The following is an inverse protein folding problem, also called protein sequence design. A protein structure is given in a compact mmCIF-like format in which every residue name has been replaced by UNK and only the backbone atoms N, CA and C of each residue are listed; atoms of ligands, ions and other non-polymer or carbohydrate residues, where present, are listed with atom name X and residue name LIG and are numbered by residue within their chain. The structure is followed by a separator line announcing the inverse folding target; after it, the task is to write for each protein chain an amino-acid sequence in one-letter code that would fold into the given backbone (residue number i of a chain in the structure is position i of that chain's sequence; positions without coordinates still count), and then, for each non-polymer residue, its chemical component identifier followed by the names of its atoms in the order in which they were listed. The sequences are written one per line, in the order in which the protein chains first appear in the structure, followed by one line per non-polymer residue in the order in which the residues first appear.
data_IF_248421840322
#
_entry.id   IF_248421840322
#
_cell.length_a   1.000
_cell.length_b   1.000
_cell.length_c   1.000
_cell.angle_alpha   90.00
_cell.angle_beta   90.00
_cell.angle_gamma   90.00
#
_symmetry.space_group_name_H-M   'P 1'
#
loop_
_entity.id
_entity.type
_entity.pdbx_description
1 polymer ?
#
# COMPACT_ATOMS: atom_id res chain seq x y z
N UNK A 1 53.24 -7.53 -2.08
CA UNK A 1 52.26 -7.26 -2.38
C UNK A 1 51.08 -8.61 -2.72
N UNK A 2 51.25 -9.36 -2.96
CA UNK A 2 50.81 -10.70 -3.32
C UNK A 2 50.01 -11.38 -2.40
N UNK A 3 50.73 -11.07 -1.51
CA UNK A 3 50.70 -11.99 0.23
C UNK A 3 49.49 -11.19 0.75
N UNK A 4 49.49 -9.95 0.85
CA UNK A 4 48.54 -8.74 1.46
C UNK A 4 47.13 -8.75 0.71
N UNK A 5 47.27 -8.88 -0.25
CA UNK A 5 45.77 -9.34 -1.07
C UNK A 5 45.22 -10.59 -0.79
N UNK A 6 46.02 -11.53 -0.51
CA UNK A 6 45.02 -12.83 -0.03
C UNK A 6 44.81 -12.56 1.01
N UNK A 7 44.97 -12.16 2.18
CA UNK A 7 44.98 -12.32 3.70
C UNK A 7 43.82 -10.64 3.67
N UNK A 8 43.43 -10.27 2.97
CA UNK A 8 42.13 -9.06 2.94
C UNK A 8 41.05 -9.74 2.08
N UNK A 9 41.39 -10.86 1.48
CA UNK A 9 40.46 -11.26 0.34
C UNK A 9 39.69 -12.82 1.70
N UNK A 10 40.69 -13.31 2.38
CA UNK A 10 40.29 -14.16 3.15
C UNK A 10 39.58 -13.91 4.83
N UNK A 11 40.09 -12.43 5.11
CA UNK A 11 39.17 -11.49 6.27
C UNK A 11 37.80 -11.00 5.27
N UNK A 12 37.54 -10.49 4.72
CA UNK A 12 36.12 -10.62 3.89
C UNK A 12 35.34 -12.12 3.69
N UNK A 13 35.94 -12.79 3.31
CA UNK A 13 35.21 -14.36 3.38
C UNK A 13 34.94 -14.59 4.76
N UNK A 14 35.91 -14.36 5.48
CA UNK A 14 35.59 -14.85 6.97
C UNK A 14 34.69 -14.32 8.10
N UNK A 15 34.50 -12.54 7.75
CA UNK A 15 33.36 -11.88 8.08
C UNK A 15 32.27 -12.04 7.68
N UNK A 16 32.42 -12.41 5.94
CA UNK A 16 30.69 -12.76 5.53
C UNK A 16 30.10 -13.75 6.21
N UNK A 17 30.99 -14.69 6.87
CA UNK A 17 30.64 -16.33 7.34
C UNK A 17 30.18 -16.31 8.99
N UNK A 18 30.58 -15.29 9.27
CA UNK A 18 30.32 -14.99 10.65
C UNK A 18 28.86 -14.04 11.13
N UNK A 19 28.70 -13.01 9.81
CA UNK A 19 27.70 -12.56 9.34
C UNK A 19 26.56 -13.48 9.38
N UNK A 20 26.30 -14.28 8.92
CA UNK A 20 25.15 -15.57 8.14
C UNK A 20 25.73 -16.75 9.60
N UNK A 21 25.85 -16.50 10.49
CA UNK A 21 25.66 -17.32 11.80
C UNK A 21 24.84 -16.88 12.51
N UNK A 22 24.52 -14.94 12.39
CA UNK A 22 24.15 -14.58 13.90
C UNK A 22 22.46 -14.28 13.18
N UNK A 23 22.01 -14.71 12.41
CA UNK A 23 20.89 -15.43 11.90
C UNK A 23 19.83 -16.27 12.36
N UNK A 24 20.44 -17.12 13.25
CA UNK A 24 19.70 -18.07 13.46
C UNK A 24 18.70 -17.56 15.06
N UNK A 25 17.84 -16.88 15.19
CA UNK A 25 17.10 -16.08 16.19
C UNK A 25 16.02 -17.50 16.19
N UNK A 26 15.45 -17.86 17.07
CA UNK A 26 14.51 -19.07 17.33
C UNK A 26 13.36 -18.22 16.42
N UNK A 27 12.47 -19.08 15.81
CA UNK A 27 11.74 -19.06 15.25
C UNK A 27 10.39 -17.99 15.15
N UNK A 28 10.20 -16.86 15.49
CA UNK A 28 9.41 -16.14 16.09
C UNK A 28 8.22 -16.60 15.38
N UNK A 29 7.07 -16.72 15.98
CA UNK A 29 5.89 -16.75 15.80
C UNK A 29 5.30 -15.70 15.33
N UNK A 30 5.07 -15.27 13.87
CA UNK A 30 4.39 -14.65 13.05
C UNK A 30 2.78 -14.46 13.26
N UNK A 31 2.39 -15.64 13.62
CA UNK A 31 0.95 -15.50 14.19
C UNK A 31 0.53 -14.39 15.29
N UNK A 32 1.03 -14.27 16.47
CA UNK A 32 1.77 -13.57 17.53
C UNK A 32 1.73 -12.33 17.29
N UNK A 33 1.94 -11.47 15.94
CA UNK A 33 1.60 -10.12 16.11
C UNK A 33 0.81 -10.08 15.15
N UNK A 34 -0.38 -10.73 14.86
CA UNK A 34 -1.55 -10.57 14.24
C UNK A 34 -3.00 -10.47 14.87
N UNK A 35 -3.62 -9.12 14.75
CA UNK A 35 -4.36 -8.49 16.24
C UNK A 35 -4.20 -7.24 16.49
N UNK A 36 -5.11 -7.36 17.49
CA UNK A 36 -5.40 -5.76 18.07
C UNK A 36 -4.20 -5.82 19.75
N UNK A 37 -3.69 -7.02 19.77
CA UNK A 37 -2.87 -7.09 21.03
C UNK A 37 -1.48 -7.47 20.21
N UNK A 38 -0.32 -7.13 19.31
CA UNK A 38 0.62 -7.56 19.10
C UNK A 38 1.55 -8.17 20.00
N UNK A 39 2.39 -9.17 19.96
CA UNK A 39 3.74 -9.51 20.31
C UNK A 39 4.94 -8.29 20.00
N UNK A 40 5.63 -7.65 20.15
CA UNK A 40 6.41 -6.99 19.75
C UNK A 40 7.69 -7.48 20.15
N UNK A 41 8.54 -8.14 19.17
CA UNK A 41 10.00 -8.78 19.18
C UNK A 41 11.22 -7.38 19.89
N UNK A 42 12.14 -7.97 20.41
CA UNK A 42 13.21 -6.30 20.90
C UNK A 42 13.93 -6.21 19.57
N UNK A 43 13.81 -4.60 19.44
CA UNK A 43 14.52 -4.33 17.99
C UNK A 43 15.82 -4.76 18.11
N UNK A 44 15.95 -5.07 16.51
CA UNK A 44 17.46 -5.78 15.93
C UNK A 44 18.18 -4.78 15.02
N UNK A 45 19.44 -4.13 15.47
CA UNK A 45 19.81 -3.34 14.14
C UNK A 45 20.86 -3.59 13.56
N UNK A 46 20.78 -4.01 11.89
CA UNK A 46 21.83 -4.78 11.63
C UNK A 46 22.59 -3.36 10.28
N UNK A 47 23.88 -3.44 9.96
CA UNK A 47 24.27 -2.76 9.04
C UNK A 47 24.06 -2.77 7.82
N UNK A 48 23.35 -3.75 7.44
CA UNK A 48 22.22 -4.25 6.28
C UNK A 48 21.08 -5.04 6.78
N UNK A 49 19.89 -4.77 6.28
CA UNK A 49 18.73 -5.86 6.89
C UNK A 49 18.69 -6.70 6.12
N UNK A 50 18.37 -7.72 6.60
CA UNK A 50 18.12 -9.64 5.98
C UNK A 50 17.20 -9.27 5.00
N UNK A 51 17.59 -8.91 3.72
CA UNK A 51 16.60 -8.73 2.64
C UNK A 51 16.62 -10.62 1.92
N UNK A 52 15.10 -10.58 1.43
CA UNK A 52 14.39 -11.37 0.59
C UNK A 52 13.88 -10.52 -0.61
N UNK A 53 14.76 -10.83 -1.68
CA UNK A 53 13.67 -9.85 -2.79
C UNK A 53 12.89 -10.96 -4.03
N UNK A 54 12.04 -10.84 -4.12
CA UNK A 54 10.90 -11.83 -4.45
C UNK A 54 11.42 -11.27 -6.85
N UNK A 55 11.80 -12.41 -7.34
CA UNK A 55 11.91 -11.50 -8.92
C UNK A 55 10.54 -12.10 -9.15
N UNK A 56 10.14 -11.22 -10.58
CA UNK A 56 8.96 -11.14 -10.91
C UNK A 56 8.89 -11.70 -12.16
N UNK A 57 7.85 -12.83 -12.27
CA UNK A 57 7.27 -13.78 -13.27
C UNK A 57 6.14 -13.55 -13.94
N UNK A 58 5.31 -13.06 -13.52
CA UNK A 58 4.15 -12.70 -14.14
C UNK A 58 2.95 -13.96 -13.60
N UNK A 59 2.09 -13.70 -13.95
CA UNK A 59 0.81 -14.95 -14.37
C UNK A 59 0.82 -15.49 -15.93
N UNK A 60 1.06 -17.27 -15.71
CA UNK A 60 0.96 -17.59 -17.35
C UNK A 60 -0.18 -17.60 -17.79
N UNK A 61 -0.49 -17.94 -18.69
CA UNK A 61 -2.09 -18.11 -19.45
C UNK A 61 -2.51 -19.39 -18.56
N UNK A 62 -3.92 -18.72 -18.43
CA UNK A 62 -4.58 -19.68 -17.32
C UNK A 62 -4.37 -20.13 -15.63
N UNK A 63 -3.51 -19.34 -15.25
CA UNK A 63 -3.14 -19.41 -14.00
C UNK A 63 -3.67 -18.36 -13.25
N UNK A 64 -3.88 -18.14 -12.07
CA UNK A 64 -5.14 -17.35 -10.99
C UNK A 64 -4.47 -17.85 -10.23
N UNK A 65 -4.38 -16.54 -9.11
CA UNK A 65 -4.10 -16.57 -7.53
C UNK A 65 -5.57 -18.22 -7.04
N UNK A 66 -5.15 -18.87 -5.82
CA UNK A 66 -6.19 -19.23 -4.97
C UNK A 66 -6.69 -18.43 -4.01
N UNK A 67 -7.90 -18.79 -4.25
CA UNK A 67 -9.19 -18.12 -3.27
C UNK A 67 -9.67 -19.71 -1.69
N UNK A 68 -10.09 -18.50 -1.34
CA UNK A 68 -10.99 -19.15 -0.01
C UNK A 68 -12.05 -20.38 -0.66
N UNK A 69 -11.84 -21.25 0.22
CA UNK A 69 -13.43 -22.12 0.27
C UNK A 69 -14.43 -21.37 -0.11
N UNK A 70 -15.23 -21.33 -0.97
CA UNK A 70 -16.55 -20.82 -1.15
C UNK A 70 -16.55 -19.55 -2.13
N UNK A 71 -15.22 -19.15 -2.48
CA UNK A 71 -14.92 -18.16 -3.35
C UNK A 71 -14.77 -18.80 -4.98
N UNK A 72 -14.78 -18.04 -5.86
CA UNK A 72 -14.18 -17.90 -6.67
C UNK A 72 -13.42 -16.81 -7.31
N UNK A 73 -12.13 -16.97 -8.40
CA UNK A 73 -11.51 -15.98 -9.07
C UNK A 73 -11.21 -16.00 -10.65
N UNK A 74 -11.66 -14.95 -11.02
CA UNK A 74 -11.49 -14.80 -12.18
C UNK A 74 -10.50 -13.08 -12.91
N UNK A 75 -9.97 -13.26 -13.60
CA UNK A 75 -8.96 -12.26 -14.59
C UNK A 75 -10.31 -11.47 -15.12
N UNK A 76 -10.56 -10.07 -14.50
CA UNK A 76 -11.38 -9.12 -15.44
C UNK A 76 -10.68 -8.10 -16.04
N UNK A 77 -9.77 -7.87 -15.94
CA UNK A 77 -8.71 -7.06 -17.15
C UNK A 77 -7.28 -7.98 -16.80
N UNK A 78 -6.77 -8.65 -17.71
CA UNK A 78 -5.00 -8.46 -17.98
C UNK A 78 -4.79 -7.85 -18.74
N UNK A 79 -2.94 -7.68 -19.21
CA UNK A 79 -2.24 -6.85 -20.23
C UNK A 79 -2.64 -5.50 -20.11
N UNK A 80 -2.55 -4.79 -18.36
CA UNK A 80 -2.66 -3.31 -18.21
C UNK A 80 -1.20 -2.69 -17.60
N UNK A 81 -1.44 -1.91 -17.21
CA UNK A 81 0.10 -1.79 -17.19
C UNK A 81 0.31 -1.29 -15.61
N UNK A 82 0.71 -1.32 -14.98
CA UNK A 82 1.22 -1.21 -13.62
C UNK A 82 -0.32 -0.93 -12.72
N UNK A 83 -1.67 -1.84 -12.66
CA UNK A 83 -2.41 -1.11 -11.79
C UNK A 83 -2.48 -0.87 -10.54
N UNK A 84 -2.56 -0.05 -10.15
CA UNK A 84 -2.11 0.37 -8.53
C UNK A 84 -3.31 1.07 -7.44
N UNK A 85 -5.01 1.26 -8.14
CA UNK A 85 -5.41 1.20 -7.54
C UNK A 85 -7.11 1.50 -8.46
N UNK A 86 -7.87 0.98 -7.72
CA UNK A 86 -9.52 1.02 -8.36
C UNK A 86 -10.70 1.68 -7.66
N UNK A 87 -11.45 2.37 -8.77
CA UNK A 87 -12.67 2.85 -8.06
C UNK A 87 -13.83 2.62 -8.81
N UNK A 88 -15.10 1.92 -8.43
CA UNK A 88 -15.83 2.03 -9.22
C UNK A 88 -17.05 3.02 -9.30
N UNK A 89 -17.64 3.66 -10.21
CA UNK A 89 -18.31 4.52 -10.73
C UNK A 89 -19.80 4.39 -10.64
N UNK A 90 -20.32 4.93 -10.41
CA UNK A 90 -22.27 5.19 -9.51
C UNK A 90 -22.87 4.13 -10.74
N UNK A 91 -22.20 3.53 -12.23
CA UNK A 91 -22.98 3.40 -13.07
C UNK A 91 -22.39 1.94 -13.14
N UNK A 92 -21.17 1.56 -12.42
CA UNK A 92 -20.77 0.29 -12.24
C UNK A 92 -19.30 0.19 -13.21
N UNK A 93 -19.17 1.39 -14.34
CA UNK A 93 -17.66 1.53 -14.68
C UNK A 93 -16.35 1.08 -13.96
N UNK A 94 -15.87 0.36 -13.78
CA UNK A 94 -14.65 0.59 -13.05
C UNK A 94 -13.27 1.23 -13.91
N UNK A 95 -12.59 2.13 -12.87
CA UNK A 95 -11.39 3.02 -13.26
C UNK A 95 -10.48 2.12 -12.83
N UNK A 96 -9.48 1.55 -13.16
CA UNK A 96 -8.11 1.39 -13.00
C UNK A 96 -7.18 2.68 -12.85
N UNK A 97 -6.13 2.58 -12.04
CA UNK A 97 -5.15 3.94 -11.76
C UNK A 97 -4.07 3.34 -12.37
N UNK A 98 -3.18 3.19 -13.47
CA UNK A 98 -2.20 2.68 -14.12
C UNK A 98 -0.69 3.69 -13.58
N UNK A 99 -0.08 3.38 -12.80
CA UNK A 99 0.75 3.98 -12.68
C UNK A 99 2.32 3.80 -12.21
N UNK A 100 3.28 4.62 -12.07
CA UNK A 100 4.36 4.35 -11.50
C UNK A 100 4.95 5.51 -10.48
N UNK A 101 5.97 5.03 -9.82
CA UNK A 101 6.88 5.73 -9.00
C UNK A 101 7.35 6.73 -9.71
N UNK A 102 7.58 8.33 -9.40
CA UNK A 102 8.28 9.65 -9.68
C UNK A 102 9.68 8.94 -10.18
N UNK A 103 10.40 9.70 -11.15
CA UNK A 103 11.75 9.04 -11.37
C UNK A 103 12.58 9.25 -10.40
N UNK A 104 13.42 8.17 -10.23
CA UNK A 104 14.39 8.11 -8.89
C UNK A 104 15.20 9.47 -8.62
N UNK A 105 15.27 9.73 -7.01
CA UNK A 105 15.97 10.39 -6.48
C UNK A 105 17.13 10.66 -6.91
N UNK A 106 17.68 11.93 -6.69
CA UNK A 106 19.34 11.65 -6.74
C UNK A 106 20.27 11.07 -5.75
N UNK A 107 21.12 10.08 -5.91
CA UNK A 107 21.57 9.35 -4.65
C UNK A 107 22.49 10.32 -3.93
N UNK A 108 21.90 10.09 -2.78
CA UNK A 108 23.22 11.14 -1.92
C UNK A 108 24.00 10.47 -0.72
N UNK A 109 23.56 9.16 -0.68
CA UNK A 109 24.43 8.16 0.47
C UNK A 109 24.43 6.99 0.29
N UNK A 110 26.30 6.17 0.05
CA UNK A 110 26.86 5.26 -0.40
C UNK A 110 25.83 4.06 0.05
N UNK A 111 24.64 4.21 0.67
CA UNK A 111 23.65 2.89 1.16
C UNK A 111 22.78 2.88 -0.11
N UNK A 112 22.14 4.06 -0.72
CA UNK A 112 21.54 4.04 -1.81
C UNK A 112 21.94 3.76 -3.05
N UNK A 113 23.04 3.88 -3.21
CA UNK A 113 23.77 3.25 -4.61
C UNK A 113 23.95 1.65 -4.37
N UNK A 114 23.82 0.83 -3.28
CA UNK A 114 24.22 -0.50 -3.25
C UNK A 114 22.14 -0.82 -3.10
N UNK A 115 21.25 -0.21 -2.93
CA UNK A 115 19.64 -0.35 -2.90
C UNK A 115 18.93 -0.69 -4.44
N UNK A 116 19.63 0.55 -4.73
CA UNK A 116 19.20 0.78 -6.27
C UNK A 116 20.21 -0.24 -7.55
N UNK A 117 20.87 -0.48 -6.73
CA UNK A 117 21.40 -2.07 -7.91
C UNK A 117 20.91 -3.04 -7.73
N UNK A 118 20.49 -3.33 -6.01
CA UNK A 118 19.56 -4.87 -5.72
C UNK A 118 18.20 -4.39 -6.85
N UNK A 119 17.62 -2.91 -6.25
CA UNK A 119 16.09 -3.24 -7.16
C UNK A 119 16.55 -2.90 -8.01
N UNK A 120 17.45 -2.48 -9.12
CA UNK A 120 17.15 -2.71 -10.30
C UNK A 120 16.78 -4.32 -10.76
N UNK A 121 18.13 -4.74 -10.43
CA UNK A 121 18.51 -6.47 -10.18
C UNK A 121 17.42 -7.10 -10.18
N UNK A 122 16.11 -6.96 -9.28
CA UNK A 122 14.80 -7.46 -8.98
C UNK A 122 14.04 -7.12 -9.84
N UNK A 123 13.84 -5.92 -10.11
CA UNK A 123 12.85 -5.32 -11.04
C UNK A 123 13.19 -5.32 -12.45
N UNK A 124 14.53 -6.22 -12.87
CA UNK A 124 14.56 -6.11 -14.27
C UNK A 124 13.60 -7.60 -15.32
N UNK A 125 12.59 -7.44 -14.94
CA UNK A 125 11.48 -8.20 -15.58
C UNK A 125 10.37 -6.99 -16.29
N UNK A 126 11.12 -6.18 -16.51
CA UNK A 126 10.35 -4.91 -16.93
C UNK A 126 9.54 -3.65 -16.78
N UNK A 127 9.96 -2.82 -17.78
CA UNK A 127 9.61 -1.70 -17.08
C UNK A 127 8.26 -1.85 -17.80
N UNK A 128 7.21 -1.82 -17.58
CA UNK A 128 5.45 -1.77 -18.09
C UNK A 128 5.52 -0.89 -18.95
N UNK A 129 6.72 0.08 -19.59
CA UNK A 129 6.30 0.99 -20.47
C UNK A 129 5.57 2.23 -19.76
N UNK A 130 4.81 3.07 -20.63
CA UNK A 130 4.74 4.72 -19.80
C UNK A 130 2.94 4.23 -19.56
N UNK A 131 2.80 4.10 -18.08
CA UNK A 131 1.91 4.48 -17.30
C UNK A 131 1.17 5.73 -16.39
N UNK A 132 1.16 6.12 -15.50
CA UNK A 132 0.57 7.57 -15.60
C UNK A 132 -0.79 8.14 -16.19
N UNK A 133 -1.97 6.83 -15.96
CA UNK A 133 -2.94 6.93 -16.74
C UNK A 133 -4.33 6.58 -15.61
N UNK A 134 -5.45 6.64 -16.07
CA UNK A 134 -6.49 5.66 -15.47
C UNK A 134 -7.17 5.17 -17.00
N UNK A 135 -7.66 3.70 -17.06
CA UNK A 135 -8.14 3.43 -18.00
C UNK A 135 -9.78 2.97 -17.14
N UNK A 136 -10.58 3.19 -18.01
CA UNK A 136 -12.04 2.38 -17.54
C UNK A 136 -12.30 1.35 -18.25
N UNK A 137 -12.56 0.53 -17.42
CA UNK A 137 -13.67 -1.04 -17.83
C UNK A 137 -15.00 -1.02 -17.39
N UNK A 138 -15.72 -0.82 -18.41
CA UNK A 138 -16.95 -1.17 -18.96
C UNK A 138 -17.30 -2.75 -19.11
N UNK A 139 -17.94 -3.13 -18.32
CA UNK A 139 -18.82 -4.62 -18.62
C UNK A 139 -20.09 -5.12 -17.54
N UNK A 140 -20.39 -5.96 -18.32
CA UNK A 140 -21.69 -6.85 -17.17
C UNK A 140 -21.54 -7.61 -16.00
N UNK A 141 -21.46 -7.26 -15.47
CA UNK A 141 -21.08 -8.33 -14.56
C UNK A 141 -21.73 -9.89 -14.41
N UNK A 142 -23.04 -9.93 -15.35
CA UNK A 142 -23.75 -11.10 -15.25
C UNK A 142 -23.70 -11.62 -16.63
N UNK A 143 -22.48 -10.69 -17.90
CA UNK A 143 -22.41 -11.36 -18.73
C UNK A 143 -20.53 -11.81 -18.74
N UNK A 144 -20.92 -12.73 -20.49
CA UNK A 144 -19.28 -13.59 -20.52
C UNK A 144 -18.60 -12.52 -21.15
N UNK A 145 -18.93 -11.70 -21.79
CA UNK A 145 -17.83 -10.79 -22.62
C UNK A 145 -16.87 -9.86 -21.69
N UNK A 146 -15.90 -9.77 -22.22
CA UNK A 146 -14.77 -9.18 -21.55
C UNK A 146 -15.29 -7.90 -21.75
N UNK A 147 -14.52 -6.79 -20.37
CA UNK A 147 -14.62 -5.06 -20.84
C UNK A 147 -14.24 -5.02 -21.72
N UNK A 148 -15.04 -4.00 -22.15
CA UNK A 148 -14.52 -2.84 -23.18
C UNK A 148 -13.89 -1.95 -22.08
N UNK A 149 -12.53 -1.89 -22.67
CA UNK A 149 -11.49 -0.41 -22.33
C UNK A 149 -11.52 0.55 -23.22
N UNK A 150 -11.18 1.77 -22.34
CA UNK A 150 -10.64 3.19 -22.99
C UNK A 150 -9.65 3.63 -21.96
N UNK A 151 -8.78 4.33 -22.33
CA UNK A 151 -8.06 5.50 -21.75
C UNK A 151 -8.98 6.67 -21.47
N UNK A 152 -9.19 6.60 -20.32
CA UNK A 152 -10.43 7.35 -19.46
C UNK A 152 -9.96 8.76 -19.28
N UNK A 153 -8.16 8.92 -18.74
CA UNK A 153 -7.49 10.23 -18.40
C UNK A 153 -5.86 9.69 -18.71
N UNK A 154 -5.16 10.42 -19.42
CA UNK A 154 -3.94 10.23 -20.00
C UNK A 154 -2.97 11.34 -19.27
N UNK A 155 -1.70 11.62 -19.18
CA UNK A 155 -0.62 12.01 -18.88
C UNK A 155 -0.83 12.98 -17.15
N UNK A 156 -1.34 11.86 -16.63
CA UNK A 156 -1.52 11.96 -15.42
C UNK A 156 0.01 12.31 -14.35
N UNK A 157 0.32 12.66 -13.42
CA UNK A 157 1.59 12.61 -12.53
C UNK A 157 1.61 11.81 -11.78
N UNK A 158 1.88 10.64 -11.83
CA UNK A 158 1.85 9.41 -10.85
C UNK A 158 0.93 9.06 -10.14
N UNK A 159 -0.34 9.43 -10.65
CA UNK A 159 -1.60 9.14 -10.42
C UNK A 159 -1.81 7.96 -9.09
N UNK A 160 -2.76 8.18 -7.79
CA UNK A 160 -3.33 6.60 -7.16
C UNK A 160 -4.46 6.78 -6.66
N UNK A 161 -4.92 7.77 -5.34
CA UNK A 161 -5.90 7.73 -5.24
C UNK A 161 -7.27 8.89 -6.47
N UNK A 162 -8.20 8.11 -6.38
CA UNK A 162 -9.57 8.63 -7.24
C UNK A 162 -10.72 8.75 -6.41
N UNK A 163 -11.55 10.00 -6.75
CA UNK A 163 -12.86 9.58 -5.78
C UNK A 163 -13.56 10.48 -6.48
N UNK A 164 -15.32 10.66 -7.46
CA UNK A 164 -15.76 11.49 -7.20
C UNK A 164 -16.89 11.86 -6.46
N UNK A 165 -17.32 12.62 -6.57
CA UNK A 165 -18.36 13.64 -5.68
C UNK A 165 -18.78 14.61 -6.50
N UNK A 166 -20.44 14.55 -6.70
CA UNK A 166 -21.14 14.69 -7.76
C UNK A 166 -20.47 14.71 -9.34
N UNK A 167 -20.12 15.55 -9.71
CA UNK A 167 -19.93 15.47 -11.35
C UNK A 167 -18.47 16.24 -11.24
N UNK A 168 -17.85 16.06 -10.37
CA UNK A 168 -16.30 16.28 -10.06
C UNK A 168 -15.72 15.06 -9.85
N UNK A 169 -14.81 14.51 -10.84
CA UNK A 169 -13.79 13.33 -10.32
C UNK A 169 -12.20 14.23 -9.75
N UNK A 170 -12.29 13.76 -8.44
CA UNK A 170 -10.59 13.88 -8.18
C UNK A 170 -9.47 12.84 -8.47
N UNK A 171 -8.80 13.31 -8.62
CA UNK A 171 -7.29 12.43 -9.12
C UNK A 171 -5.90 13.15 -7.79
N UNK A 172 -6.17 12.39 -7.03
CA UNK A 172 -4.66 12.72 -6.66
C UNK A 172 -3.38 11.95 -7.45
N UNK A 173 -2.81 13.05 -7.59
CA UNK A 173 -1.50 12.79 -8.87
C UNK A 173 -0.30 12.64 -6.89
N UNK A 174 0.66 12.61 -7.28
CA UNK A 174 1.94 12.38 -6.41
C UNK A 174 2.19 14.01 -5.90
N UNK A 175 1.98 14.77 -6.38
CA UNK A 175 2.12 16.56 -6.36
C UNK A 175 0.78 17.36 -6.04
N UNK A 176 -0.44 17.00 -6.35
CA UNK A 176 -1.20 17.79 -6.45
C UNK A 176 -2.70 16.88 -6.22
N UNK A 177 -3.57 17.23 -5.89
CA UNK A 177 -5.14 16.99 -6.12
C UNK A 177 -5.47 17.86 -7.34
N UNK A 178 -6.08 16.92 -8.56
CA UNK A 178 -6.47 17.65 -9.45
C UNK A 178 -7.59 17.44 -10.04
N UNK A 179 -9.01 18.49 -9.71
CA UNK A 179 -10.32 17.91 -10.46
C UNK A 179 -10.18 18.10 -11.82
N UNK A 180 -10.95 17.09 -12.44
CA UNK A 180 -11.63 17.02 -13.57
C UNK A 180 -13.16 16.67 -13.37
N UNK A 181 -13.86 17.74 -14.70
CA UNK A 181 -15.73 17.46 -15.23
C UNK A 181 -15.59 16.10 -15.32
N UNK A 182 -16.83 15.15 -14.61
CA UNK A 182 -17.03 14.28 -15.21
C UNK A 182 -18.77 14.14 -15.67
N UNK A 183 -18.91 13.24 -16.53
CA UNK A 183 -20.51 12.83 -16.90
C UNK A 183 -20.42 11.53 -16.99
N UNK A 184 -21.72 11.18 -16.38
CA UNK A 184 -22.19 9.70 -16.24
C UNK A 184 -22.01 8.97 -17.95
N UNK A 185 -21.80 8.00 -18.25
CA UNK A 185 -21.18 7.10 -19.28
C UNK A 185 -20.15 8.05 -20.11
N UNK A 186 -19.53 8.76 -19.67
CA UNK A 186 -18.14 9.32 -20.87
C UNK A 186 -17.69 7.85 -20.50
N UNK A 187 -16.92 7.62 -21.70
CA UNK A 187 -15.58 6.94 -22.36
C UNK A 187 -14.12 7.37 -21.63
N UNK A 188 -14.07 8.81 -21.82
CA UNK A 188 -12.58 9.78 -21.64
C UNK A 188 -13.27 11.25 -21.37
N UNK A 189 -11.85 11.69 -20.40
CA UNK A 189 -12.08 13.05 -19.79
C UNK A 189 -11.40 13.77 -20.69
N UNK A 190 -11.64 14.67 -21.46
CA UNK A 190 -10.78 15.45 -22.39
C UNK A 190 -10.70 16.91 -22.08
N UNK A 191 -11.72 17.07 -21.23
CA UNK A 191 -11.15 18.61 -20.13
C UNK A 191 -9.80 19.22 -19.73
N UNK A 192 -9.50 20.12 -19.46
CA UNK A 192 -8.04 20.04 -18.63
C UNK A 192 -8.53 19.89 -17.24
N UNK A 193 -7.55 19.33 -16.35
CA UNK A 193 -7.94 19.36 -14.99
C UNK A 193 -7.59 20.95 -14.41
N UNK A 194 -8.46 21.32 -13.12
CA UNK A 194 -7.46 22.12 -12.40
C UNK A 194 -7.48 22.12 -11.03
N UNK A 195 -6.02 22.24 -10.77
CA UNK A 195 -5.76 22.06 -9.34
C UNK A 195 -6.23 22.52 -8.48
N UNK A 196 -6.62 21.38 -7.49
CA UNK A 196 -7.54 21.84 -6.48
C UNK A 196 -6.77 22.43 -4.53
N UNK A 197 -5.93 21.48 -4.67
CA UNK A 197 -4.23 21.96 -3.77
C UNK A 197 -3.09 21.42 -4.31
N UNK A 198 -1.91 21.93 -4.10
CA UNK A 198 -0.91 21.05 -3.69
C UNK A 198 -0.65 20.35 -2.89
N UNK A 199 0.03 19.09 -3.16
CA UNK A 199 0.90 18.00 -2.31
C UNK A 199 2.38 18.20 -2.04
N UNK A 200 3.23 17.33 -0.76
CA UNK A 200 4.42 17.31 -0.88
C UNK A 200 4.66 16.32 -2.12
N UNK A 201 5.43 16.48 -3.31
CA UNK A 201 5.70 15.41 -4.39
C UNK A 201 7.28 16.07 -5.00
N UNK A 202 7.95 16.44 -4.07
CA UNK A 202 9.51 16.45 -4.53
C UNK A 202 10.20 17.35 -3.72
N UNK A 203 11.39 17.49 -4.20
CA UNK A 203 12.41 16.78 -4.90
C UNK A 203 12.49 15.42 -4.32
N UNK A 204 12.76 14.94 -3.68
CA UNK A 204 12.35 13.84 -2.87
C UNK A 204 10.84 13.48 -2.43
N UNK A 205 10.84 12.26 -2.82
CA UNK A 205 9.59 11.68 -2.87
C UNK A 205 8.97 10.24 -2.72
N UNK A 206 9.72 9.89 -1.62
CA UNK A 206 9.58 8.41 -1.42
C UNK A 206 8.49 7.86 -1.05
N UNK A 207 7.79 7.59 -0.35
CA UNK A 207 6.49 7.24 -0.53
C UNK A 207 5.38 8.37 -1.14
N UNK A 208 5.24 7.89 -2.87
CA UNK A 208 4.65 9.19 -3.76
C UNK A 208 3.32 8.94 -3.67
N UNK A 209 2.97 7.81 -3.17
CA UNK A 209 1.28 7.27 -3.18
C UNK A 209 0.68 8.56 -2.85
N UNK A 210 -0.46 8.71 -2.93
CA UNK A 210 -1.82 9.28 -2.69
C UNK A 210 -2.91 8.80 -2.12
N UNK A 211 -3.28 8.16 -1.37
CA UNK A 211 -4.50 7.66 -1.34
C UNK A 211 -5.60 8.90 -1.19
N UNK A 212 -6.58 8.31 -1.68
CA UNK A 212 -8.03 9.78 -1.58
C UNK A 212 -9.12 9.19 -1.69
N UNK A 213 -9.74 9.93 -0.76
CA UNK A 213 -11.46 9.65 -0.04
C UNK A 213 -12.11 10.83 0.01
N UNK A 214 -13.20 10.98 -0.31
CA UNK A 214 -14.04 12.00 0.48
C UNK A 214 -15.27 11.34 1.94
N UNK A 215 -15.56 12.68 2.16
CA UNK A 215 -16.51 12.73 3.50
C UNK A 215 -18.01 12.45 3.09
N UNK A 216 -18.83 11.48 3.32
CA UNK A 216 -19.76 11.00 3.26
C UNK A 216 -20.80 11.97 2.49
N UNK A 217 -21.03 13.48 2.83
CA UNK A 217 -21.23 14.80 2.33
C UNK A 217 -20.83 15.06 1.32
N UNK A 218 -19.83 14.99 1.11
CA UNK A 218 -18.52 15.43 -0.31
C UNK A 218 -18.32 16.41 0.31
N UNK A 219 -18.03 17.55 1.06
CA UNK A 219 -17.38 18.76 1.69
C UNK A 219 -15.64 18.32 1.91
N UNK A 220 -15.89 17.34 2.30
CA UNK A 220 -14.19 17.24 2.36
C UNK A 220 -14.01 15.96 1.83
N UNK A 221 -12.35 16.28 1.56
CA UNK A 221 -11.41 15.15 0.78
C UNK A 221 -10.48 14.76 1.85
N UNK A 222 -9.86 13.63 2.29
CA UNK A 222 -9.10 13.20 2.87
C UNK A 222 -7.47 12.49 2.24
N UNK A 223 -6.72 12.88 2.32
CA UNK A 223 -5.52 12.06 1.20
C UNK A 223 -4.48 11.87 2.06
N UNK A 224 -3.48 10.55 2.25
CA UNK A 224 -2.89 10.02 2.85
C UNK A 224 -1.62 10.80 1.93
N UNK A 225 -0.70 10.91 3.10
CA UNK A 225 0.89 11.89 2.77
C UNK A 225 1.55 10.84 3.05
N UNK A 226 2.30 9.69 2.47
CA UNK A 226 3.57 9.38 3.06
C UNK A 226 5.04 10.18 3.80
N UNK A 227 5.72 9.70 4.25
CA UNK A 227 6.85 10.44 4.48
C UNK A 227 7.92 10.19 3.65
N UNK A 228 8.83 11.07 3.17
CA UNK A 228 9.56 11.55 2.53
C UNK A 228 11.12 10.63 2.68
N UNK A 229 11.48 9.59 3.98
CA UNK A 229 12.46 8.80 4.09
C UNK A 229 11.75 7.24 5.24
N UNK A 230 12.35 6.28 5.30
CA UNK A 230 12.00 5.01 6.53
C UNK A 230 12.42 5.93 7.22
N UNK A 231 13.02 6.57 7.90
CA UNK A 231 13.54 7.17 9.40
C UNK A 231 14.11 8.35 9.47
N UNK A 232 13.45 9.51 8.79
CA UNK A 232 14.52 10.53 8.91
C UNK A 232 15.49 11.02 7.99
N UNK A 233 16.25 10.10 7.51
CA UNK A 233 17.55 10.09 6.88
C UNK A 233 17.82 11.51 5.52
N UNK A 234 16.77 11.93 5.23
CA UNK A 234 16.70 13.01 4.32
C UNK A 234 16.65 14.71 5.16
N UNK A 235 16.99 14.55 6.64
CA UNK A 235 16.38 15.41 7.69
C UNK A 235 14.94 15.44 8.06
N UNK A 236 14.85 15.90 9.19
CA UNK A 236 13.61 16.67 10.20
C UNK A 236 12.32 17.13 9.14
N UNK A 237 13.49 18.35 8.60
CA UNK A 237 12.54 19.10 7.56
C UNK A 237 12.04 19.06 6.34
N UNK A 238 12.39 17.79 5.61
CA UNK A 238 11.78 16.95 4.48
C UNK A 238 10.78 16.05 4.70
N UNK A 239 10.32 16.10 6.40
CA UNK A 239 9.34 15.29 6.52
C UNK A 239 8.21 16.52 6.77
N UNK A 240 7.87 17.48 6.62
CA UNK A 240 7.49 18.85 6.96
C UNK A 240 6.12 18.50 6.23
N UNK A 241 4.72 18.53 6.89
CA UNK A 241 3.29 18.01 6.23
C UNK A 241 3.59 16.56 5.81
N UNK A 242 4.09 15.58 5.76
CA UNK A 242 4.11 14.21 5.88
C UNK A 242 4.35 13.22 6.16
N UNK A 243 4.03 11.90 6.29
CA UNK A 243 3.79 10.87 7.53
C UNK A 243 2.31 11.56 8.00
N UNK A 244 1.41 11.59 6.95
CA UNK A 244 -0.15 12.12 7.49
C UNK A 244 -0.61 12.10 6.65
N UNK A 245 -2.15 12.27 7.20
CA UNK A 245 -3.42 12.29 6.37
C UNK A 245 -3.94 13.82 6.64
N UNK A 246 -3.96 14.58 5.20
CA UNK A 246 -4.80 16.01 5.18
C UNK A 246 -6.10 15.94 4.59
N UNK A 247 -6.59 16.35 5.15
CA UNK A 247 -8.22 17.45 5.12
C UNK A 247 -8.02 18.25 4.51
N UNK A 248 -8.80 18.33 3.25
CA UNK A 248 -8.84 19.06 2.38
C UNK A 248 -11.00 19.50 1.95
N UNK A 249 -10.39 21.27 2.26
CA UNK A 249 -12.42 21.64 1.92
C UNK A 249 -12.25 21.58 0.18
N UNK A 250 -12.92 20.90 0.15
CA UNK A 250 -13.35 20.35 -1.78
C UNK A 250 -13.52 21.72 -2.31
N UNK A 251 -14.54 23.19 -1.11
CA UNK A 251 -14.40 24.41 -2.25
C UNK A 251 -13.32 24.84 -2.37
N UNK A 252 -12.64 25.26 -1.06
CA UNK A 252 -11.83 25.72 -1.59
C UNK A 252 -10.50 25.89 -1.84
N UNK A 253 -9.65 24.31 -1.52
CA UNK A 253 -8.68 23.61 -1.53
C UNK A 253 -7.70 23.70 -0.34
N UNK A 254 -8.07 24.73 0.67
CA UNK A 254 -7.46 24.57 2.03
C UNK A 254 -7.53 23.20 2.37
N UNK A 255 -6.53 22.91 3.23
CA UNK A 255 -6.05 22.05 3.85
C UNK A 255 -5.71 22.15 5.09
N UNK A 256 -5.29 20.92 6.57
CA UNK A 256 -4.77 21.04 7.32
C UNK A 256 -4.40 19.47 7.66
N UNK A 257 -3.54 19.16 8.12
CA UNK A 257 -2.82 17.95 8.85
C UNK A 257 -4.45 17.60 9.81
N UNK A 258 -4.80 16.72 9.14
CA UNK A 258 -6.17 15.72 10.21
C UNK A 258 -5.38 14.86 11.12
N UNK A 259 -4.15 14.22 10.96
CA UNK A 259 -3.64 13.21 11.41
C UNK A 259 -2.37 13.10 11.12
N UNK A 260 -1.27 12.80 11.92
CA UNK A 260 0.11 12.53 11.71
C UNK A 260 0.94 11.86 12.61
N UNK A 261 2.21 11.35 11.87
CA UNK A 261 2.96 10.22 12.74
C UNK A 261 2.32 8.51 12.16
N UNK A 262 2.13 8.80 11.30
CA UNK A 262 1.26 7.76 10.16
C UNK A 262 2.47 7.48 9.22
N UNK A 263 3.94 6.83 8.68
CA UNK A 263 5.12 6.76 8.04
C UNK A 263 4.09 6.88 6.87
N UNK A 264 3.63 5.90 6.50
CA UNK A 264 2.85 6.01 5.13
C UNK A 264 1.42 4.97 4.85
N UNK A 265 0.59 5.79 5.10
CA UNK A 265 -0.63 6.27 5.19
C UNK A 265 -1.37 5.62 3.68
N UNK A 266 -2.18 4.13 3.41
CA UNK A 266 -2.50 3.81 2.15
C UNK A 266 -4.24 3.70 2.32
N UNK A 267 -4.51 3.17 1.47
CA UNK A 267 -5.92 2.11 1.41
C UNK A 267 -6.68 2.86 2.39
N UNK A 268 -7.03 4.34 2.03
CA UNK A 268 -7.89 5.50 2.91
C UNK A 268 -9.65 5.03 2.98
N UNK A 269 -10.18 4.81 3.85
CA UNK A 269 -11.92 4.80 3.46
C UNK A 269 -12.52 5.00 4.58
N UNK A 270 -13.82 5.15 4.39
CA UNK A 270 -14.82 5.21 5.97
C UNK A 270 -14.87 3.49 5.77
N UNK A 271 -15.21 3.38 7.64
CA UNK A 271 -16.15 2.03 7.76
C UNK A 271 -16.94 2.54 8.12
N UNK A 272 -18.52 2.02 7.57
CA UNK A 272 -19.47 1.70 6.73
C UNK A 272 -20.54 1.75 8.35
N UNK A 273 -20.51 1.46 9.16
CA UNK A 273 -20.97 1.30 10.62
C UNK A 273 -20.75 2.49 11.47
N UNK A 274 -19.60 3.03 11.94
CA UNK A 274 -19.39 3.87 12.77
C UNK A 274 -19.35 5.36 11.94
N UNK A 275 -18.93 5.15 10.56
CA UNK A 275 -18.67 6.25 9.95
C UNK A 275 -16.80 6.92 10.06
N UNK A 276 -16.24 6.23 10.75
CA UNK A 276 -15.10 6.40 11.43
C UNK A 276 -13.49 6.60 9.62
N UNK A 277 -12.74 7.26 9.48
CA UNK A 277 -12.28 7.01 8.59
C UNK A 277 -11.26 6.20 8.93
N UNK A 278 -11.02 4.82 8.01
CA UNK A 278 -9.49 3.95 8.42
C UNK A 278 -8.60 4.29 7.41
N UNK A 279 -7.47 3.44 7.73
CA UNK A 279 -6.17 3.53 6.94
C UNK A 279 -5.32 2.58 6.94
N UNK A 280 -4.48 1.59 6.47
CA UNK A 280 -3.66 0.72 6.45
C UNK A 280 -2.15 1.76 6.35
N UNK A 281 -1.15 1.63 7.25
CA UNK A 281 0.22 1.86 7.36
C UNK A 281 1.37 0.97 7.09
N UNK A 282 2.18 1.22 6.06
CA UNK A 282 3.23 0.44 6.13
C UNK A 282 4.70 1.42 6.55
N UNK A 283 5.04 0.68 7.78
CA UNK A 283 5.23 1.26 9.16
C UNK A 283 7.54 1.13 8.58
N UNK A 284 7.92 1.38 9.13
CA UNK A 284 9.56 1.57 9.17
C UNK A 284 10.31 0.27 9.23
N UNK A 285 11.22 0.10 8.53
CA UNK A 285 11.55 -0.55 8.10
C UNK A 285 13.44 -0.90 9.13
N UNK A 286 14.14 -1.67 9.54
CA UNK A 286 15.29 -1.61 9.87
C UNK A 286 15.38 -1.85 11.38
N UNK A 287 14.08 -1.73 11.92
CA UNK A 287 14.12 -2.32 13.49
C UNK A 287 14.53 -4.11 13.52
N UNK A 288 14.64 -4.87 12.61
CA UNK A 288 14.84 -6.21 12.58
C UNK A 288 13.84 -7.11 11.55
N UNK A 289 13.37 -8.62 11.14
CA UNK A 289 12.65 -8.84 10.94
C UNK A 289 11.38 -9.17 11.01
N UNK A 290 11.14 -9.15 12.32
CA UNK A 290 10.01 -8.89 12.69
C UNK A 290 9.52 -7.95 13.64
N UNK A 291 10.31 -6.35 13.75
CA UNK A 291 9.35 -5.12 13.82
C UNK A 291 9.65 -4.21 12.37
N UNK A 292 8.50 -3.28 12.35
CA UNK A 292 7.69 -2.90 12.95
C UNK A 292 6.47 -3.57 12.38
N UNK A 293 5.00 -4.35 13.10
CA UNK A 293 4.12 -4.73 12.70
C UNK A 293 3.51 -3.40 11.70
N UNK A 294 3.04 -3.86 10.40
CA UNK A 294 2.36 -3.03 9.64
C UNK A 294 0.77 -2.77 10.50
N UNK A 295 0.04 -1.91 10.06
CA UNK A 295 -1.44 -2.19 10.40
C UNK A 295 -2.32 -1.55 10.14
N UNK A 296 -3.98 -1.68 9.92
CA UNK A 296 -4.61 -1.06 10.05
C UNK A 296 -4.98 -0.45 11.21
N UNK A 297 -6.05 0.78 10.81
CA UNK A 297 -6.06 1.74 11.90
C UNK A 297 -7.21 2.80 12.00
N UNK A 298 -8.08 3.09 12.78
CA UNK A 298 -8.85 4.28 12.44
C UNK A 298 -8.20 5.60 12.99
N UNK A 299 -8.32 6.67 12.18
CA UNK A 299 -7.73 8.10 12.02
C UNK A 299 -8.35 8.62 12.58
N UNK A 300 -7.87 9.49 13.87
CA UNK A 300 -8.82 10.19 14.84
C UNK A 300 -7.94 11.93 14.38
N UNK A 301 -9.32 12.69 14.53
CA UNK A 301 -8.63 14.35 14.54
C UNK A 301 -7.67 14.95 15.44
N UNK A 302 -6.73 15.34 14.69
CA UNK A 302 -5.84 15.77 16.18
C UNK A 302 -4.62 14.50 16.63
N UNK A 303 -4.93 13.19 16.16
CA UNK A 303 -4.10 12.58 16.73
C UNK A 303 -2.61 12.41 16.00
N UNK A 304 -1.77 11.78 16.94
CA UNK A 304 -0.04 11.40 16.90
C UNK A 304 0.00 9.56 16.69
N UNK A 305 0.70 9.25 15.31
CA UNK A 305 0.66 7.49 16.07
C UNK A 305 2.24 7.14 16.04
N UNK A 306 3.09 8.40 16.44
CA UNK A 306 4.54 7.84 16.11
C UNK A 306 5.33 8.05 15.55
N UNK A 307 5.66 7.73 14.52
CA UNK A 307 6.34 8.11 13.30
C UNK A 307 6.85 9.92 13.51
N UNK A 308 8.30 10.10 13.70
CA UNK A 308 9.13 9.26 13.24
C UNK A 308 9.95 8.92 14.86
N UNK A 309 9.67 9.80 15.78
CA UNK A 309 10.15 9.53 17.14
C UNK A 309 9.48 7.99 17.90
N UNK A 310 8.40 7.43 17.49
CA UNK A 310 8.31 6.22 18.40
C UNK A 310 7.35 5.20 16.97
N UNK A 311 7.33 3.84 17.58
CA UNK A 311 6.86 2.83 16.36
C UNK A 311 5.82 2.40 17.17
N UNK A 312 4.58 1.89 16.48
CA UNK A 312 3.25 1.22 17.46
C UNK A 312 2.69 1.67 18.75
N UNK A 313 2.58 2.76 18.41
CA UNK A 313 2.00 3.65 19.96
C UNK A 313 3.51 4.41 20.46
N UNK A 314 3.47 3.87 21.71
CA UNK A 314 4.87 4.86 22.31
C UNK A 314 6.02 3.84 22.65
N UNK A 315 6.15 2.92 22.01
CA UNK A 315 7.44 2.33 21.80
C UNK A 315 8.80 3.60 21.08
N UNK A 316 9.62 3.66 21.64
CA UNK A 316 10.94 4.82 21.53
C UNK A 316 11.58 4.14 20.30
N UNK A 317 11.58 5.16 19.01
CA UNK A 317 12.88 4.73 18.16
C UNK A 317 14.10 5.30 18.54
N UNK A 318 14.79 4.42 18.72
CA UNK A 318 16.34 5.35 19.16
C UNK A 318 17.75 6.06 18.12
N UNK A 319 17.13 5.66 17.08
CA UNK A 319 17.53 5.97 15.75
C UNK A 319 17.11 8.15 15.82
N UNK A 320 15.98 8.33 15.77
CA UNK A 320 15.78 9.29 15.68
C UNK A 320 16.16 10.53 17.05
N UNK A 321 16.53 11.66 16.12
CA UNK A 321 17.16 12.84 17.41
C UNK A 321 17.63 14.14 16.92
N UNK A 322 16.68 15.06 17.94
CA UNK A 322 16.80 14.89 19.51
C UNK A 322 15.35 14.48 19.01
N UNK A 323 15.22 13.77 20.53
CA UNK A 323 14.28 13.19 20.72
C UNK A 323 13.15 14.27 21.04
N UNK A 324 11.42 13.60 20.75
CA UNK A 324 10.41 14.43 21.12
C UNK A 324 9.29 13.33 22.42
N UNK A 325 9.80 13.28 23.47
CA UNK A 325 9.35 12.41 24.35
C UNK A 325 7.96 13.16 24.68
N UNK A 326 7.49 14.24 24.47
CA UNK A 326 6.39 14.77 24.59
C UNK A 326 5.29 14.61 23.80
N UNK A 327 6.50 13.92 22.15
CA UNK A 327 4.66 13.41 21.23
C UNK A 327 4.79 11.99 21.41
N UNK A 328 6.12 11.68 21.85
CA UNK A 328 5.57 9.83 22.11
C UNK A 328 4.53 9.79 23.35
N UNK A 329 4.84 10.67 24.14
CA UNK A 329 3.50 10.55 25.02
C UNK A 329 2.13 10.66 25.05
N UNK A 330 2.21 11.38 23.19
CA UNK A 330 0.82 11.65 22.75
C UNK A 330 0.33 10.44 22.52
N UNK A 331 1.59 9.86 21.48
CA UNK A 331 1.35 9.09 20.18
C UNK A 331 0.19 7.65 20.50
N UNK A 332 -0.96 7.24 19.99
CA UNK A 332 -1.95 6.38 19.98
C UNK A 332 -1.39 5.07 19.56
N UNK A 333 -1.43 3.82 20.19
CA UNK A 333 -1.59 2.68 19.36
C UNK A 333 -2.19 2.15 18.35
N UNK A 334 -2.02 1.65 17.15
CA UNK A 334 -2.70 1.27 15.83
C UNK A 334 -3.96 0.26 16.32
N UNK A 335 -4.99 0.15 15.92
CA UNK A 335 -6.52 -0.54 16.13
C UNK A 335 -6.08 -2.24 16.13
N UNK A 336 -5.33 -2.17 15.30
CA UNK A 336 -4.77 -3.94 14.55
C UNK A 336 -3.74 -4.04 13.98
N UNK A 337 -2.60 -4.81 14.24
CA UNK A 337 -1.59 -5.18 13.69
C UNK A 337 -1.93 -6.26 12.30
N UNK A 338 -0.70 -6.31 11.48
CA UNK A 338 -1.10 -7.33 9.98
C UNK A 338 0.01 -8.16 10.45
N UNK A 339 0.97 -8.16 10.95
CA UNK A 339 2.45 -8.89 10.98
C UNK A 339 3.02 -7.36 10.50
N UNK A 340 4.69 -7.83 10.49
CA UNK A 340 6.20 -7.51 10.23
C UNK A 340 6.00 -7.22 8.51
N UNK A 341 6.46 -6.09 8.13
CA UNK A 341 6.64 -6.24 6.48
C UNK A 341 5.82 -6.37 5.32
N UNK A 342 4.52 -6.51 5.53
CA UNK A 342 3.40 -7.23 4.57
C UNK A 342 3.25 -6.10 3.37
N UNK A 343 3.56 -4.96 3.96
CA UNK A 343 3.22 -3.54 3.43
C UNK A 343 2.09 -3.38 2.38
N UNK A 344 1.04 -3.24 3.82
CA UNK A 344 -0.53 -3.28 2.73
C UNK A 344 -0.82 -1.86 2.45
N UNK A 345 -1.39 -2.10 0.75
CA UNK A 345 -1.47 -1.04 0.30
C UNK A 345 -3.22 -0.41 -0.10
N UNK A 346 -3.68 -1.64 -0.21
CA UNK A 346 -5.48 -1.24 -0.21
C UNK A 346 -6.63 -1.45 0.80
N UNK A 347 -7.74 -1.03 1.24
CA UNK A 347 -8.35 -1.43 1.77
C UNK A 347 -9.69 -0.97 1.80
N UNK A 348 -10.58 -1.57 1.62
CA UNK A 348 -12.00 -2.15 1.52
C UNK A 348 -12.54 -2.55 2.49
N UNK A 349 -14.09 -1.90 2.83
CA UNK A 349 -15.22 -2.92 3.50
C UNK A 349 -16.14 -3.70 2.78
N UNK A 350 -16.32 -4.38 3.36
CA UNK A 350 -17.53 -5.24 2.81
C UNK A 350 -18.74 -5.03 2.80
N UNK A 351 -19.24 -3.92 1.87
CA UNK A 351 -20.91 -3.60 1.86
C UNK A 351 -21.83 -4.01 0.97
N UNK A 352 -21.53 -5.26 0.33
CA UNK A 352 -22.01 -5.28 -0.68
C UNK A 352 -22.46 -6.99 -0.52
N UNK A 353 -23.14 -7.58 -1.69
CA UNK A 353 -23.91 -9.13 -1.30
C UNK A 353 -23.40 -10.23 -2.31
N UNK A 354 -22.54 -9.88 -2.89
CA UNK A 354 -21.35 -11.02 -3.58
C UNK A 354 -21.00 -11.80 -3.20
N UNK A 355 -20.52 -11.76 -2.09
CA UNK A 355 -19.34 -12.75 -0.93
C UNK A 355 -20.09 -13.33 -0.44
N UNK A 356 -19.47 -14.34 0.59
CA UNK A 356 -20.42 -15.31 1.56
C UNK A 356 -20.53 -14.14 2.50
N UNK A 357 -21.71 -14.41 3.57
CA UNK A 357 -21.74 -13.91 5.03
C UNK A 357 -21.03 -13.46 5.79
N UNK A 358 -20.21 -14.42 6.16
CA UNK A 358 -18.63 -14.14 7.10
C UNK A 358 -17.89 -13.09 6.71
N UNK A 359 -18.28 -12.28 5.56
CA UNK A 359 -17.38 -11.01 4.95
C UNK A 359 -18.00 -9.89 5.39
N UNK A 360 -19.40 -9.83 5.39
CA UNK A 360 -20.12 -8.64 5.42
C UNK A 360 -19.24 -8.01 6.77
N UNK A 361 -19.66 -6.54 6.23
CA UNK A 361 -19.25 -5.81 7.47
C UNK A 361 -18.09 -5.44 7.90
N UNK A 362 -16.75 -6.44 7.55
CA UNK A 362 -15.93 -6.42 7.97
C UNK A 362 -14.71 -5.83 6.73
N UNK A 363 -13.13 -6.01 6.65
CA UNK A 363 -12.20 -5.41 6.29
C UNK A 363 -11.18 -6.10 5.35
N UNK A 364 -11.22 -5.86 3.94
CA UNK A 364 -10.88 -6.39 3.44
C UNK A 364 -8.88 -5.79 2.97
N UNK A 365 -7.98 -6.37 3.33
CA UNK A 365 -6.65 -5.36 3.21
C UNK A 365 -5.55 -6.69 2.26
N UNK A 366 -5.16 -5.17 1.18
CA UNK A 366 -4.23 -6.03 0.12
C UNK A 366 -3.05 -5.92 0.56
N UNK A 367 -1.79 -7.20 0.53
CA UNK A 367 -0.76 -7.06 1.33
C UNK A 367 0.29 -7.16 -0.01
N UNK A 368 0.37 -6.35 -0.02
CA UNK A 368 1.88 -6.39 -1.60
C UNK A 368 3.31 -7.20 -0.93
N UNK A 369 3.44 -7.15 0.02
CA UNK A 369 4.63 -8.28 0.43
C UNK A 369 5.59 -7.39 0.93
N UNK A 370 6.61 -8.90 1.63
CA UNK A 370 8.32 -8.26 2.15
C UNK A 370 9.36 -8.34 1.34
N UNK A 371 10.16 -7.84 1.80
CA UNK A 371 11.50 -7.17 0.76
C UNK A 371 12.91 -7.46 2.27
N UNK A 372 12.38 -6.55 3.05
CA UNK A 372 13.11 -6.49 4.52
C UNK A 372 12.87 -7.57 5.71
N UNK A 373 13.41 -8.91 4.93
CA UNK A 373 13.12 -9.94 5.80
C UNK A 373 13.69 -11.20 5.02
N UNK A 374 14.32 -12.35 5.61
CA UNK A 374 14.60 -13.51 5.48
C UNK A 374 13.80 -14.45 4.52
N UNK A 375 12.13 -14.38 5.24
CA UNK A 375 10.98 -15.01 4.42
C UNK A 375 10.55 -14.22 4.30
N UNK A 376 9.82 -14.47 3.08
CA UNK A 376 7.96 -13.84 2.53
C UNK A 376 7.41 -13.89 3.26
N UNK A 377 6.74 -12.33 3.60
CA UNK A 377 5.53 -12.42 3.79
C UNK A 377 4.62 -11.22 3.51
N UNK A 378 3.53 -11.73 3.42
CA UNK A 378 2.18 -10.90 2.77
C UNK A 378 1.85 -11.26 1.54
N UNK A 379 2.02 -11.10 0.03
CA UNK A 379 1.93 -11.03 -0.77
C UNK A 379 0.65 -12.17 -1.43
N UNK A 380 -0.92 -10.87 -0.58
CA UNK A 380 -1.91 -11.92 0.00
C UNK A 380 -2.87 -10.87 -0.23
N UNK A 381 -4.29 -11.59 -0.38
CA UNK A 381 -5.59 -10.29 0.44
C UNK A 381 -6.17 -11.05 1.38
N UNK A 382 -6.00 -10.77 2.59
CA UNK A 382 -6.94 -10.76 4.00
C UNK A 382 -7.61 -10.20 4.24
N UNK A 383 -8.25 -10.80 4.97
CA UNK A 383 -10.11 -10.42 5.79
C UNK A 383 -9.90 -10.20 7.37
N UNK A 384 -9.95 -8.69 7.52
CA UNK A 384 -10.39 -8.74 9.15
C UNK A 384 -11.89 -8.31 9.58
N UNK A 385 -12.60 -9.30 10.12
CA UNK A 385 -13.48 -9.11 10.49
C UNK A 385 -13.79 -8.08 11.50
N UNK A 386 -14.96 -7.36 11.41
CA UNK A 386 -15.14 -6.38 12.18
C UNK A 386 -16.28 -6.75 12.95
N UNK A 387 -17.09 -5.96 13.83
CA UNK A 387 -18.16 -5.75 14.68
C UNK A 387 -18.51 -4.47 15.51
N UNK A 388 -19.89 -3.56 15.05
CA UNK A 388 -20.12 -2.13 16.21
C UNK A 388 -18.32 -1.47 15.63
N UNK A 389 -18.31 -1.88 14.24
CA UNK A 389 -17.05 -0.52 13.89
C UNK A 389 -15.64 -0.87 14.15
N UNK A 390 -15.43 -2.05 14.60
CA UNK A 390 -13.82 -2.20 15.33
C UNK A 390 -13.71 -3.69 14.95
N UNK A 391 -12.35 -4.18 14.61
CA UNK A 391 -11.77 -5.61 14.54
C UNK A 391 -11.97 -6.40 15.58
N UNK A 392 -12.84 -7.66 14.64
CA UNK A 392 -13.10 -8.56 16.22
C UNK A 392 -12.95 -9.81 15.61
N UNK A 393 -11.75 -10.16 16.17
CA UNK A 393 -11.19 -11.49 15.40
C UNK A 393 -9.81 -11.90 14.46
N UNK A 394 -9.47 -12.66 13.89
CA UNK A 394 -8.12 -12.89 13.59
C UNK A 394 -8.18 -12.68 12.24
N UNK A 395 -7.29 -12.01 11.30
CA UNK A 395 -7.54 -12.11 9.71
C UNK A 395 -7.39 -13.56 9.21
N UNK A 396 -7.53 -13.66 8.15
CA UNK A 396 -8.05 -14.74 7.50
C UNK A 396 -7.57 -14.45 6.17
N UNK A 397 -6.60 -15.62 5.79
CA UNK A 397 -6.61 -14.94 4.03
C UNK A 397 -7.50 -15.57 3.50
N UNK A 398 -7.54 -14.83 2.50
CA UNK A 398 -8.75 -14.57 1.38
C UNK A 398 -8.15 -14.83 -0.16
N UNK A 399 -7.41 -14.22 -0.49
CA UNK A 399 -6.97 -14.36 -2.07
C UNK A 399 -5.52 -14.64 -1.58
N UNK A 400 -4.26 -15.96 -2.49
CA UNK A 400 -3.04 -16.43 -1.94
C UNK A 400 -2.74 -16.57 -3.25
N UNK A 401 -1.34 -17.29 -3.21
CA UNK A 401 -0.29 -17.92 -3.93
C UNK A 401 0.29 -16.09 -5.42
N UNK A 402 0.12 -15.70 -4.47
CA UNK A 402 0.32 -14.54 -5.42
C UNK A 402 2.51 -14.62 -5.71
N UNK A 403 3.12 -15.61 -4.77
CA UNK A 403 4.28 -16.47 -5.28
C UNK A 403 3.83 -17.91 -5.78
N UNK A 404 5.09 -18.18 -6.39
CA UNK A 404 5.24 -20.06 -6.89
C UNK A 404 6.18 -20.08 -5.69
N UNK A 405 6.05 -21.22 -6.01
CA UNK A 405 6.84 -22.49 -5.34
C UNK A 405 8.36 -22.09 -4.79
N UNK A 406 8.96 -21.47 -5.66
CA UNK A 406 10.60 -20.67 -5.71
C UNK A 406 10.69 -19.70 -5.32
N UNK A 407 9.41 -19.03 -4.56
CA UNK A 407 9.65 -17.60 -4.14
C UNK A 407 9.26 -16.15 -5.12
N UNK A 408 8.88 -16.16 -6.47
CA UNK A 408 8.85 -15.81 -7.44
C UNK A 408 7.85 -14.71 -7.20
N UNK A 409 7.80 -13.89 -7.24
CA UNK A 409 6.35 -12.94 -7.77
C UNK A 409 5.86 -13.21 -9.03
N UNK A 410 4.41 -14.01 -9.01
CA UNK A 410 3.29 -13.90 -10.35
C UNK A 410 2.90 -12.55 -10.47
N UNK A 411 2.55 -11.95 -8.50
CA UNK A 411 1.63 -11.11 -8.73
C UNK A 411 1.54 -10.18 -7.62
N UNK A 412 1.59 -9.16 -7.24
CA UNK A 412 0.97 -8.26 -5.97
C UNK A 412 0.26 -7.77 -5.80
N UNK A 413 -0.64 -7.79 -5.01
CA UNK A 413 -1.84 -6.86 -4.60
C UNK A 413 -2.01 -5.94 -4.00
N UNK A 414 -2.38 -4.94 -4.79
CA UNK A 414 -2.29 -2.98 -4.28
C UNK A 414 -3.50 -2.96 -3.84
N UNK A 415 -4.47 -1.65 -4.90
CA UNK A 415 -5.73 -1.32 -4.61
C UNK A 415 -6.59 -2.34 -4.57
N UNK A 416 -7.52 -1.77 -3.83
CA UNK A 416 -8.82 -3.10 -3.37
C UNK A 416 -10.12 -1.90 -3.86
N UNK A 417 -11.26 -2.70 -4.48
CA UNK A 417 -12.65 -2.02 -4.69
C UNK A 417 -13.93 -3.04 -4.53
N UNK A 418 -14.93 -2.50 -4.29
CA UNK A 418 -15.99 -3.90 -4.55
C UNK A 418 -16.56 -2.99 -6.47
N UNK A 419 -17.28 -3.57 -6.72
CA UNK A 419 -17.77 -3.76 -8.43
C UNK A 419 -19.33 -3.09 -7.91
N UNK A 420 -19.90 -2.73 -8.46
CA UNK A 420 -21.13 -2.04 -8.37
C UNK A 420 -22.38 -3.60 -7.70
N UNK A 421 -22.34 -4.55 -8.13
CA UNK A 421 -22.38 -5.86 -7.93
C UNK A 421 -22.44 -6.31 -6.16
N UNK A 422 -20.97 -5.93 -5.50
CA UNK A 422 -20.01 -6.42 -4.12
C UNK A 422 -19.38 -7.16 -4.37
N UNK A 423 -18.49 -7.57 -5.95
CA UNK A 423 -17.51 -8.40 -6.08
C UNK A 423 -16.23 -7.76 -5.61
N UNK A 424 -15.66 -8.36 -4.86
CA UNK A 424 -14.03 -8.08 -4.75
C UNK A 424 -12.99 -7.78 -5.85
N UNK A 425 -12.98 -6.21 -6.13
CA UNK A 425 -11.80 -6.49 -7.43
C UNK A 425 -10.07 -5.85 -6.71
N UNK A 426 -9.36 -6.42 -7.23
CA UNK A 426 -7.67 -6.33 -6.68
C UNK A 426 -7.03 -6.55 -8.38
N UNK A 427 -6.31 -5.10 -7.94
CA UNK A 427 -5.45 -4.69 -9.01
C UNK A 427 -4.03 -5.02 -8.02
N UNK A 428 -3.39 -5.66 -9.39
CA UNK A 428 -2.37 -6.70 -8.76
C UNK A 428 -1.07 -6.05 -9.97
N UNK A 429 0.14 -5.35 -9.57
CA UNK A 429 0.95 -4.02 -9.83
C UNK A 429 1.65 -5.05 -11.52
N UNK A 430 2.36 -6.03 -10.21
CA UNK A 430 3.50 -7.19 -11.22
C UNK A 430 2.59 -7.81 -12.03
N UNK A 431 1.59 -8.38 -11.80
CA UNK A 431 0.61 -9.09 -12.78
C UNK A 431 -0.14 -8.41 -14.47
N UNK A 432 -0.14 -7.05 -13.42
CA UNK A 432 -0.71 -6.44 -14.61
C UNK A 432 -1.93 -6.77 -14.72
N UNK A 433 -2.50 -7.27 -13.82
CA UNK A 433 -4.46 -7.72 -13.81
C UNK A 433 -5.38 -6.92 -13.05
N UNK A 434 -6.39 -6.98 -13.00
CA UNK A 434 -7.06 -6.82 -12.19
C UNK A 434 -8.49 -8.00 -12.03
N UNK A 435 -8.47 -8.53 -11.06
CA UNK A 435 -8.89 -10.03 -10.17
C UNK A 435 -10.09 -9.78 -10.02
N UNK A 436 -11.35 -10.37 -10.01
CA UNK A 436 -12.47 -10.08 -9.77
C UNK A 436 -12.94 -11.33 -8.45
N UNK A 437 -12.91 -11.20 -7.64
CA UNK A 437 -13.66 -12.12 -6.69
C UNK A 437 -15.22 -12.35 -6.24
N UNK A 438 -15.91 -13.54 -6.26
CA UNK A 438 -17.10 -13.81 -6.11
C UNK A 438 -17.37 -14.78 -5.62
N UNK A 439 -18.61 -15.21 -5.12
CA UNK A 439 -19.33 -16.60 -4.29
C UNK A 439 -19.20 -17.68 -5.36
N UNK A 440 -18.48 -18.64 -5.06
CA UNK A 440 -18.53 -19.48 -6.23
C UNK A 440 -20.03 -20.46 -6.79
N UNK A 441 -21.04 -20.08 -5.19
CA UNK A 441 -22.56 -20.12 -5.44
C UNK A 441 -23.27 -19.38 -6.29
N UNK A 442 -22.77 -18.15 -6.77
CA UNK A 442 -23.54 -17.61 -7.52
C UNK A 442 -23.45 -17.41 -9.24
#
# INVERSE_FOLDING_TARGET
MKSALKLLSMALVASSALTLAAYADEPFDIQSQIGPNPVLPDLQQYLFPPMHLSTVVGWKNGETPTVAPGLKIEALAADLQHPRSLYTLPNGDVLVVESKAPPPQPITRPKDIVMRFIEKMVTSGGDPGPSNRITLLRYDPAGDKPPTRSVFLDHLHSPFGVVLVGNDLYVANTDAIVRYPYHEGDLTISGEGVTLTELPGGPIDHHWTKSLTASRDGALLYVGVGSNSNITENGIEAEKNRAAIWEVDRASGRWRIFASGLRNPNGLTFEPESGALWTVVNERDELGPNLVPDYVTSVKDGAFYGWPYSYYGQHLDPRVQPQRLDLVEKAIAPDYALSSHVAPLGLVFDTGDSLPQKYHGGAFVGEHGSWDRPTFNGYRVVFVPFSGGHPNGKAVDVVTDFLDPDGKARGRPVGLALDKTGALLIADDVGNTVWRVTSAGQ
#
